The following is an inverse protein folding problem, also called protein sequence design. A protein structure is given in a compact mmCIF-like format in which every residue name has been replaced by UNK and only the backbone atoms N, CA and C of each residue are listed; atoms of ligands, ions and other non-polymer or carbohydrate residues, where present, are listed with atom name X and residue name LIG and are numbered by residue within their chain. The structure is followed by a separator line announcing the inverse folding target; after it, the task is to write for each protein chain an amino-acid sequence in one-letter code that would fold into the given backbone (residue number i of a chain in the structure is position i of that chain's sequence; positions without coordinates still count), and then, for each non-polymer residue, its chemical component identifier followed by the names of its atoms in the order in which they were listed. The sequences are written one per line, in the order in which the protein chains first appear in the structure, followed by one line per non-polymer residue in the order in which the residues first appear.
data_IF_643984253231
#
_entry.id   IF_643984253231
#
_cell.length_a   1.000
_cell.length_b   1.000
_cell.length_c   1.000
_cell.angle_alpha   90.00
_cell.angle_beta   90.00
_cell.angle_gamma   90.00
#
_symmetry.space_group_name_H-M   'P 1'
#
loop_
_entity.id
_entity.type
_entity.pdbx_description
1 polymer ?
#
# COMPACT_ATOMS: atom_id res chain seq x y z
N UNK A 1 12.32 -5.54 10.96
CA UNK A 1 11.20 -6.04 9.56
C UNK A 1 11.73 -4.74 8.70
N UNK A 2 11.60 -5.66 7.23
CA UNK A 2 11.13 -4.93 6.18
C UNK A 2 9.69 -4.73 5.65
N UNK A 3 8.98 -3.61 5.46
CA UNK A 3 7.19 -3.52 5.44
C UNK A 3 7.49 -2.87 3.71
N UNK A 4 6.89 -3.49 3.21
CA UNK A 4 6.73 -2.88 1.57
C UNK A 4 5.30 -2.22 1.62
N UNK A 5 4.86 -1.21 0.96
CA UNK A 5 3.47 -0.52 1.56
C UNK A 5 3.20 0.40 0.44
N UNK A 6 1.46 -0.25 -0.14
CA UNK A 6 1.03 0.55 -1.27
C UNK A 6 0.57 1.60 -0.61
N UNK A 7 0.32 3.42 -1.40
CA UNK A 7 -0.66 4.02 -0.80
C UNK A 7 -0.19 4.63 0.21
N UNK A 8 1.15 4.71 0.69
CA UNK A 8 1.83 5.35 1.79
C UNK A 8 1.80 6.65 1.79
N UNK A 9 2.14 7.39 0.21
CA UNK A 9 1.87 9.11 0.45
C UNK A 9 0.73 10.15 0.98
N UNK A 10 -0.57 8.64 1.26
CA UNK A 10 -1.24 9.01 1.51
C UNK A 10 -2.04 9.29 3.09
N UNK A 11 -3.01 9.55 3.69
CA UNK A 11 -3.57 10.08 4.96
C UNK A 11 -3.36 9.22 5.62
N UNK A 12 -3.33 7.81 6.18
CA UNK A 12 -3.39 6.70 6.65
C UNK A 12 -1.08 6.26 6.23
N UNK A 13 -1.35 6.47 5.23
CA UNK A 13 0.12 5.30 4.90
C UNK A 13 1.46 6.55 5.35
N UNK A 14 1.41 7.67 5.24
CA UNK A 14 2.34 8.53 5.69
C UNK A 14 2.63 8.24 7.42
N UNK A 15 1.60 8.17 8.17
CA UNK A 15 1.45 8.32 9.73
C UNK A 15 2.27 6.58 9.53
N UNK A 16 1.76 5.19 9.15
CA UNK A 16 2.36 4.05 9.06
C UNK A 16 4.37 4.12 8.91
N UNK A 17 4.70 4.66 7.86
CA UNK A 17 5.76 4.95 7.61
C UNK A 17 6.35 5.37 8.97
N UNK A 18 6.07 6.44 9.02
CA UNK A 18 6.96 7.38 10.01
C UNK A 18 7.06 6.25 11.30
N UNK A 19 5.49 5.36 11.58
CA UNK A 19 5.89 5.07 13.18
C UNK A 19 6.59 3.40 12.72
N UNK A 20 7.01 3.17 11.62
CA UNK A 20 7.79 1.58 11.19
C UNK A 20 9.02 2.41 11.07
N UNK A 21 9.36 3.44 10.74
CA UNK A 21 10.90 4.19 10.56
C UNK A 21 11.56 4.21 12.30
N UNK A 22 10.26 5.12 12.73
CA UNK A 22 10.77 4.98 14.30
C UNK A 22 10.64 3.91 15.33
N UNK A 23 10.42 3.22 14.80
CA UNK A 23 11.18 1.57 15.43
C UNK A 23 11.88 0.83 14.43
N UNK A 24 12.90 0.92 14.22
CA UNK A 24 14.01 0.78 13.49
C UNK A 24 13.77 0.06 12.36
N UNK A 25 12.33 -0.03 11.43
CA UNK A 25 12.02 -0.82 11.11
C UNK A 25 12.43 -0.34 9.24
N UNK A 26 12.77 -1.19 8.21
CA UNK A 26 12.82 -0.95 6.82
C UNK A 26 11.69 -0.37 5.86
N UNK A 27 11.29 0.24 5.19
CA UNK A 27 9.96 0.68 4.16
C UNK A 27 10.40 0.87 2.64
N UNK A 28 9.76 0.05 2.14
CA UNK A 28 9.59 -0.10 0.76
C UNK A 28 8.50 0.63 0.42
N UNK A 29 8.47 1.89 -0.04
CA UNK A 29 7.32 2.67 -0.71
C UNK A 29 6.90 1.89 -2.15
N UNK A 30 5.52 1.32 -2.48
CA UNK A 30 5.30 0.90 -3.41
C UNK A 30 4.12 1.99 -4.09
N UNK A 31 4.82 2.73 -5.20
CA UNK A 31 4.18 4.06 -5.82
C UNK A 31 4.35 4.23 -7.07
N UNK A 32 3.38 4.13 -7.81
CA UNK A 32 2.92 5.21 -9.00
C UNK A 32 3.90 6.17 -9.54
N UNK A 33 4.43 7.24 -8.56
CA UNK A 33 4.66 8.32 -8.70
C UNK A 33 6.02 8.91 -7.73
N UNK A 34 7.18 8.27 -8.28
CA UNK A 34 8.72 8.42 -7.61
C UNK A 34 8.45 9.44 -6.88
N UNK A 35 8.56 10.86 -7.85
CA UNK A 35 8.93 12.03 -7.68
C UNK A 35 7.45 12.60 -6.61
N UNK A 36 6.47 12.55 -6.64
CA UNK A 36 5.90 12.86 -5.40
C UNK A 36 5.77 11.94 -3.99
N UNK A 37 6.28 10.45 -4.01
CA UNK A 37 6.98 9.87 -3.37
C UNK A 37 8.42 10.31 -2.38
N UNK A 38 8.97 10.81 -3.30
CA UNK A 38 10.31 11.45 -3.17
C UNK A 38 10.19 13.05 -2.44
N UNK A 39 8.88 13.90 -2.97
CA UNK A 39 9.02 15.12 -2.30
C UNK A 39 7.85 14.89 -1.02
N UNK A 40 7.25 13.93 -0.82
CA UNK A 40 7.03 13.77 0.31
C UNK A 40 7.97 12.88 1.65
N UNK A 41 8.39 11.86 0.74
CA UNK A 41 9.79 11.40 2.39
C UNK A 41 10.87 12.06 1.68
N UNK A 42 11.73 12.84 1.62
CA UNK A 42 12.97 12.98 1.20
C UNK A 42 13.91 12.55 2.03
N UNK A 43 14.64 11.94 1.23
CA UNK A 43 15.77 10.46 1.46
C UNK A 43 17.06 11.04 2.70
N UNK A 44 16.82 12.56 2.85
CA UNK A 44 17.74 13.14 3.93
C UNK A 44 17.18 12.66 5.51
N UNK A 45 15.72 12.91 5.50
CA UNK A 45 14.82 12.68 6.21
C UNK A 45 14.17 11.86 6.75
N UNK A 46 14.67 10.54 5.80
CA UNK A 46 14.17 9.23 5.82
C UNK A 46 15.21 7.95 5.42
N UNK A 47 15.85 8.13 6.68
CA UNK A 47 17.11 7.05 6.02
C UNK A 47 15.97 5.14 6.71
N UNK A 48 16.16 4.45 5.79
CA UNK A 48 15.68 3.17 5.54
C UNK A 48 14.48 2.60 4.92
N UNK A 49 14.41 4.26 4.48
CA UNK A 49 13.04 4.23 3.40
C UNK A 49 13.38 3.97 2.05
N UNK A 50 12.97 2.75 0.95
CA UNK A 50 13.19 2.76 -0.42
C UNK A 50 12.06 2.81 -1.28
N UNK A 51 11.96 4.12 -2.12
CA UNK A 51 10.97 4.36 -3.22
C UNK A 51 11.28 3.16 -3.95
N UNK A 52 9.61 2.66 -4.67
CA UNK A 52 9.64 1.46 -5.60
C UNK A 52 8.60 1.84 -6.92
N UNK A 53 9.31 2.35 -7.89
CA UNK A 53 8.41 2.28 -8.51
C UNK A 53 7.62 1.03 -9.48
N UNK A 54 6.42 1.10 -10.38
CA UNK A 54 6.41 0.09 -10.47
C UNK A 54 7.12 -0.99 -11.37
N UNK A 55 7.88 -1.18 -12.16
CA UNK A 55 9.28 -2.25 -12.38
C UNK A 55 9.81 -2.81 -11.00
N UNK A 56 9.98 -2.44 -10.19
CA UNK A 56 10.46 -2.53 -8.66
C UNK A 56 9.94 -3.20 -7.95
N UNK A 57 8.49 -3.40 -7.89
CA UNK A 57 7.74 -3.78 -6.74
C UNK A 57 8.12 -4.84 -6.59
N UNK A 58 7.78 -6.22 -7.76
CA UNK A 58 8.11 -7.32 -7.08
C UNK A 58 9.44 -7.51 -6.78
N UNK A 59 10.28 -6.72 -6.63
CA UNK A 59 11.61 -7.25 -5.86
C UNK A 59 11.45 -6.50 -5.13
N UNK A 60 10.22 -5.53 -4.20
CA UNK A 60 9.98 -5.16 -2.89
C UNK A 60 9.38 -5.87 -2.38
N UNK A 61 8.16 -6.37 -2.65
CA UNK A 61 7.44 -7.23 -2.29
C UNK A 61 8.05 -8.89 -2.00
N UNK A 62 8.93 -9.58 -2.58
CA UNK A 62 9.73 -10.68 -2.16
C UNK A 62 10.69 -10.02 -0.74
N UNK A 63 11.41 -9.10 -1.17
CA UNK A 63 12.39 -8.73 -0.16
C UNK A 63 11.68 -8.34 1.05
N UNK A 64 10.37 -8.26 1.59
CA UNK A 64 9.85 -7.88 3.03
C UNK A 64 8.86 -9.00 3.48
N UNK A 65 9.25 -8.60 4.67
CA UNK A 65 8.80 -9.51 5.78
C UNK A 65 7.19 -9.21 6.06
N UNK A 66 6.33 -7.82 5.30
CA UNK A 66 5.28 -7.58 5.57
C UNK A 66 4.50 -6.87 4.56
N UNK A 67 3.16 -6.82 3.92
CA UNK A 67 2.69 -6.26 2.72
C UNK A 67 1.85 -5.29 3.84
N UNK A 68 1.64 -4.17 3.28
CA UNK A 68 1.02 -3.13 3.79
C UNK A 68 -0.29 -2.72 2.26
N UNK A 69 -1.32 -3.09 2.00
CA UNK A 69 -2.00 -1.70 1.06
C UNK A 69 -3.22 -1.19 1.62
N UNK A 70 -2.40 0.19 1.44
CA UNK A 70 -3.44 1.23 1.47
C UNK A 70 -3.77 1.87 0.27
N UNK A 71 -3.66 1.16 -1.16
CA UNK A 71 -3.92 2.36 -2.08
C UNK A 71 -5.28 1.82 -2.41
N UNK A 72 -5.96 2.85 -3.06
CA UNK A 72 -6.94 3.20 -3.56
C UNK A 72 -7.25 4.23 -3.99
N UNK A 73 -8.16 4.57 -5.25
CA UNK A 73 -9.29 6.01 -5.06
C UNK A 73 -10.02 6.74 -3.83
N UNK A 74 -9.62 7.85 -3.40
CA UNK A 74 -10.44 8.16 -2.14
C UNK A 74 -11.70 8.38 -2.65
N UNK A 75 -12.43 8.05 -1.18
CA UNK A 75 -14.42 7.76 -1.67
C UNK A 75 -14.64 8.53 -1.43
N UNK A 76 -14.29 10.43 -0.58
CA UNK A 76 -14.28 11.64 -0.34
C UNK A 76 -14.82 12.52 -2.06
N UNK A 77 -15.74 11.87 -2.71
CA UNK A 77 -15.68 12.68 -4.02
C UNK A 77 -17.47 12.39 -4.21
N UNK A 78 -17.89 13.44 -5.10
CA UNK A 78 -19.27 13.12 -5.92
C UNK A 78 -19.69 11.63 -6.33
N UNK A 79 -20.61 10.72 -5.81
CA UNK A 79 -21.20 9.59 -6.10
C UNK A 79 -21.99 9.60 -7.38
N UNK A 80 -21.41 9.00 -8.93
CA UNK A 80 -22.05 8.89 -9.60
C UNK A 80 -21.67 7.32 -10.49
N UNK A 81 -22.10 6.22 -11.01
CA UNK A 81 -22.00 4.96 -11.48
C UNK A 81 -20.83 4.67 -11.72
N UNK A 82 -19.96 5.53 -12.67
CA UNK A 82 -18.59 5.83 -12.79
C UNK A 82 -17.81 5.67 -11.88
N UNK A 83 -17.93 6.76 -11.28
CA UNK A 83 -16.82 6.72 -9.95
C UNK A 83 -17.22 5.56 -8.73
N UNK A 84 -18.27 5.00 -9.04
CA UNK A 84 -18.25 3.90 -7.77
C UNK A 84 -17.56 2.55 -8.83
N UNK A 85 -17.84 2.78 -9.91
CA UNK A 85 -16.68 1.60 -10.87
C UNK A 85 -14.90 2.18 -10.70
N UNK A 86 -14.80 3.04 -10.51
CA UNK A 86 -13.18 3.36 -10.78
C UNK A 86 -12.89 3.50 -9.27
N UNK A 87 -13.77 3.62 -8.07
CA UNK A 87 -13.33 3.34 -7.14
C UNK A 87 -13.04 2.36 -6.57
N UNK A 88 -14.38 1.19 -7.17
CA UNK A 88 -13.83 -0.52 -7.46
C UNK A 88 -12.88 -0.97 -7.90
N UNK A 89 -12.86 -0.78 -9.14
CA UNK A 89 -11.61 -0.71 -10.04
C UNK A 89 -10.08 -0.42 -9.39
N UNK A 90 -9.43 0.80 -9.02
CA UNK A 90 -8.64 1.16 -8.27
C UNK A 90 -8.22 0.34 -7.47
N UNK A 91 -9.10 -0.28 -6.36
CA UNK A 91 -8.47 -1.50 -5.66
C UNK A 91 -8.20 -2.84 -5.66
N UNK A 92 -9.27 -3.07 -6.97
CA UNK A 92 -9.16 -4.40 -7.60
C UNK A 92 -7.57 -4.51 -8.52
N UNK A 93 -7.51 -3.64 -8.81
CA UNK A 93 -5.84 -3.56 -9.62
C UNK A 93 -4.86 -3.58 -8.74
N UNK A 94 -5.00 -2.61 -8.08
CA UNK A 94 -3.70 -2.64 -6.85
C UNK A 94 -3.24 -3.75 -6.06
N UNK A 95 -4.41 -4.74 -5.94
CA UNK A 95 -4.58 -5.50 -4.65
C UNK A 95 -4.31 -7.27 -5.64
N UNK A 96 -4.57 -6.97 -6.99
CA UNK A 96 -4.77 -8.42 -7.56
C UNK A 96 -3.00 -7.90 -7.89
N UNK A 97 -2.79 -7.25 -8.41
CA UNK A 97 -0.87 -7.02 -8.73
C UNK A 97 -0.26 -7.10 -7.48
N UNK A 98 -0.27 -6.80 -6.25
CA UNK A 98 0.69 -7.01 -5.09
C UNK A 98 0.38 -8.39 -4.59
N UNK A 99 -0.67 -9.19 -4.39
CA UNK A 99 -1.27 -10.66 -4.58
C UNK A 99 -0.32 -11.73 -5.69
N UNK A 100 -0.48 -11.00 -6.61
CA UNK A 100 0.71 -11.79 -8.17
C UNK A 100 1.79 -11.53 -7.48
N UNK A 101 2.51 -11.01 -7.32
CA UNK A 101 4.46 -10.53 -6.23
C UNK A 101 4.31 -11.59 -5.58
N UNK A 102 3.45 -11.21 -4.97
CA UNK A 102 3.18 -12.25 -3.40
C UNK A 102 3.55 -13.71 -3.77
N UNK A 103 2.68 -14.57 -4.66
CA UNK A 103 2.43 -15.21 -5.30
C UNK A 103 3.59 -15.91 -6.15
N UNK A 104 4.54 -14.89 -6.57
CA UNK A 104 5.61 -15.06 -7.80
C UNK A 104 6.69 -15.47 -6.36
N UNK A 105 6.78 -15.53 -5.43
CA UNK A 105 7.31 -15.83 -3.85
C UNK A 105 7.54 -17.13 -4.31
N UNK A 106 8.94 -17.85 -4.72
CA UNK A 106 8.87 -19.42 -5.37
C UNK A 106 9.38 -20.06 -3.98
N UNK A 107 9.50 -19.43 -2.50
CA UNK A 107 9.81 -19.84 -1.50
C UNK A 107 9.07 -19.34 -0.12
N UNK A 108 9.19 -20.53 0.84
CA UNK A 108 8.84 -19.38 1.81
C UNK A 108 9.75 -18.51 2.03
N UNK A 109 10.89 -18.49 2.05
CA UNK A 109 12.27 -17.31 2.48
C UNK A 109 11.98 -16.18 1.78
N UNK A 110 10.85 -16.26 0.49
CA UNK A 110 11.08 -14.64 -0.01
C UNK A 110 9.59 -14.19 -0.21
N UNK A 111 8.73 -15.26 0.23
CA UNK A 111 7.33 -14.77 0.74
C UNK A 111 7.38 -14.42 1.90
N UNK A 112 6.39 -12.85 1.38
CA UNK A 112 5.88 -12.17 2.48
C UNK A 112 4.82 -12.66 3.66
N UNK A 113 5.45 -12.63 5.16
CA UNK A 113 4.83 -13.64 6.71
C UNK A 113 3.33 -13.31 6.67
N UNK A 114 2.95 -11.93 6.07
CA UNK A 114 1.82 -11.45 6.66
C UNK A 114 1.48 -9.97 6.14
N UNK A 115 -0.19 -10.02 4.71
CA UNK A 115 -0.66 -9.12 4.09
C UNK A 115 -2.01 -8.33 4.97
N UNK A 116 -1.82 -7.30 4.55
CA UNK A 116 -2.97 -6.50 5.56
C UNK A 116 -3.04 -5.56 4.55
N UNK A 117 -4.43 -5.92 4.00
CA UNK A 117 -5.34 -4.68 3.01
C UNK A 117 -6.61 -4.22 3.87
N UNK A 118 -6.18 -2.60 3.60
CA UNK A 118 -6.98 -2.04 3.75
C UNK A 118 -8.62 -2.12 3.01
N UNK A 119 -9.28 -2.20 4.26
CA UNK A 119 -11.30 -2.20 4.01
C UNK A 119 -11.59 -1.01 4.60
N UNK A 120 -12.98 -1.15 4.47
CA UNK A 120 -13.87 -0.37 4.90
C UNK A 120 -15.22 -0.65 5.49
N UNK A 121 -15.87 -0.75 6.97
CA UNK A 121 -16.81 -0.75 7.90
C UNK A 121 -18.32 -1.03 6.53
N UNK A 122 -18.17 0.05 5.62
CA UNK A 122 -19.17 -0.46 4.67
C UNK A 122 -19.55 -1.61 3.72
N UNK A 123 -18.34 -2.72 3.66
CA UNK A 123 -18.95 -3.60 3.20
C UNK A 123 -20.20 -4.52 3.90
N UNK A 124 -20.07 -4.46 5.47
CA UNK A 124 -21.20 -4.89 6.31
C UNK A 124 -22.63 -4.35 6.23
N UNK A 125 -22.60 -2.97 5.48
CA UNK A 125 -24.13 -2.34 5.23
C UNK A 125 -23.89 -1.38 6.08
N UNK A 126 -25.20 -0.75 6.06
CA UNK A 126 -25.43 0.37 7.34
C UNK A 126 -26.92 0.07 8.13
N UNK A 127 -26.44 -0.61 9.43
CA UNK A 127 -27.70 -0.44 10.52
C UNK A 127 -28.51 0.71 10.94
N UNK A 128 -29.81 0.45 9.83
CA UNK A 128 -30.80 1.73 10.05
C UNK A 128 -31.43 0.89 11.36
N UNK A 129 -31.18 1.79 12.27
CA UNK A 129 -32.27 1.79 13.49
C UNK A 129 -33.61 2.57 12.75
N UNK A 130 -34.60 2.55 12.83
CA UNK A 130 -35.76 3.27 12.69
C UNK A 130 -35.78 4.06 13.67
#
# INVERSE_FOLDING_TARGET
MTVSITGATGFIGRRLVHKLLSDDHKVCILTRSASKAASVFPASTYPGLTIAQQGDWEACVRGSTAVVNLAGMPISTRWSPEIKQEIKQSRVNVTSKVVKYINHAGNADTRPSVFVSATAIGYYGASFVN
#
